data_IF_813817205125
#
_entry.id   IF_813817205125
#
_cell.length_a   1.000
_cell.length_b   1.000
_cell.length_c   1.000
_cell.angle_alpha   90.00
_cell.angle_beta   90.00
_cell.angle_gamma   90.00
#
_symmetry.space_group_name_H-M   'P 1'
#
loop_
_entity.id
_entity.type
_entity.pdbx_description
1 polymer ?
#
# COMPACT_ATOMS: atom_id res chain seq x y z
N UNK A 1 31.66 -16.02 -30.78
CA UNK A 1 33.35 -15.50 -31.21
C UNK A 1 34.24 -16.29 -31.28
N UNK A 2 34.88 -16.28 -32.24
CA UNK A 2 36.32 -17.26 -32.66
C UNK A 2 37.34 -16.96 -31.89
N UNK A 3 38.41 -17.76 -31.32
CA UNK A 3 39.96 -17.16 -30.87
C UNK A 3 40.69 -18.04 -31.25
N UNK A 4 41.69 -17.52 -32.33
CA UNK A 4 43.04 -18.28 -32.30
C UNK A 4 44.14 -18.16 -31.22
N UNK A 5 44.57 -19.47 -30.53
CA UNK A 5 46.11 -19.28 -30.03
C UNK A 5 46.58 -20.30 -30.65
N UNK A 6 47.57 -20.23 -31.17
CA UNK A 6 48.95 -20.71 -31.38
C UNK A 6 48.86 -22.45 -31.60
N UNK A 7 49.78 -22.35 -32.87
CA UNK A 7 50.00 -23.93 -34.11
C UNK A 7 48.82 -24.95 -33.50
N UNK A 8 48.10 -24.81 -34.31
CA UNK A 8 46.85 -26.04 -34.68
C UNK A 8 45.83 -26.84 -33.35
N UNK A 9 45.59 -26.32 -32.55
CA UNK A 9 44.45 -26.37 -31.83
C UNK A 9 43.36 -25.34 -31.53
N UNK A 10 41.79 -25.88 -31.99
CA UNK A 10 40.94 -24.81 -31.52
C UNK A 10 40.49 -25.15 -30.25
N UNK A 11 40.44 -24.42 -29.73
CA UNK A 11 39.49 -24.45 -28.20
C UNK A 11 37.75 -23.73 -28.48
N UNK A 12 36.82 -24.51 -28.24
CA UNK A 12 35.28 -24.20 -28.56
C UNK A 12 35.12 -24.39 -26.96
N UNK A 13 34.31 -23.33 -26.47
CA UNK A 13 33.59 -23.00 -25.25
C UNK A 13 32.55 -23.08 -25.12
N UNK A 14 31.15 -23.12 -24.61
CA UNK A 14 29.89 -23.62 -24.41
C UNK A 14 29.67 -22.72 -23.55
N UNK A 15 29.33 -21.61 -23.66
CA UNK A 15 28.89 -20.66 -22.10
C UNK A 15 28.48 -19.33 -22.55
N UNK A 16 28.46 -18.42 -21.68
CA UNK A 16 28.54 -16.91 -21.69
C UNK A 16 29.89 -16.42 -21.04
N UNK A 17 30.42 -15.57 -21.45
CA UNK A 17 31.27 -15.03 -20.27
C UNK A 17 31.11 -15.05 -19.47
N UNK A 18 30.39 -14.99 -18.61
CA UNK A 18 29.86 -14.94 -17.14
C UNK A 18 29.74 -16.14 -16.40
N UNK A 19 29.81 -17.47 -17.25
CA UNK A 19 29.28 -18.86 -16.96
C UNK A 19 29.83 -19.70 -17.81
N UNK A 20 31.19 -20.14 -18.04
CA UNK A 20 31.77 -21.15 -18.75
C UNK A 20 30.86 -22.81 -18.51
N UNK A 21 30.62 -23.59 -19.66
CA UNK A 21 30.13 -24.74 -18.99
C UNK A 21 31.52 -25.57 -19.64
N UNK A 22 32.13 -26.21 -19.08
CA UNK A 22 32.93 -27.32 -19.23
C UNK A 22 33.04 -28.42 -19.31
N UNK A 23 32.74 -29.06 -20.55
CA UNK A 23 31.94 -30.27 -20.63
C UNK A 23 33.34 -31.89 -21.03
N UNK A 24 34.21 -31.15 -21.66
CA UNK A 24 35.52 -31.69 -21.58
C UNK A 24 35.84 -32.87 -20.79
N UNK A 25 36.27 -32.85 -19.58
CA UNK A 25 36.76 -33.90 -18.33
C UNK A 25 35.74 -34.94 -18.01
N UNK A 26 33.87 -34.96 -17.93
CA UNK A 26 33.85 -35.48 -17.88
C UNK A 26 33.14 -36.68 -18.90
N UNK A 27 33.20 -36.25 -19.80
CA UNK A 27 33.29 -37.48 -21.21
C UNK A 27 34.47 -38.35 -21.36
N UNK A 28 35.71 -37.54 -21.16
CA UNK A 28 36.97 -38.55 -21.40
C UNK A 28 36.89 -39.45 -20.31
N UNK A 29 36.21 -39.13 -18.88
CA UNK A 29 36.19 -39.98 -17.80
C UNK A 29 35.47 -41.20 -17.95
N UNK A 30 34.50 -40.77 -18.89
CA UNK A 30 33.25 -42.08 -19.25
C UNK A 30 34.11 -43.53 -20.30
N UNK A 31 34.97 -42.52 -21.37
CA UNK A 31 35.68 -43.67 -22.46
C UNK A 31 36.60 -43.92 -21.90
N UNK A 32 37.19 -44.18 -20.60
CA UNK A 32 38.38 -44.92 -19.64
C UNK A 32 38.32 -46.49 -20.04
N UNK A 33 38.12 -47.03 -20.91
CA UNK A 33 38.99 -48.21 -21.26
C UNK A 33 39.29 -48.39 -22.84
N UNK A 34 40.42 -48.09 -23.26
CA UNK A 34 41.87 -48.86 -23.96
C UNK A 34 41.31 -48.39 -25.31
N UNK A 35 41.53 -47.09 -25.60
CA UNK A 35 42.15 -46.79 -27.08
C UNK A 35 43.26 -45.69 -27.03
N UNK A 36 44.45 -46.38 -27.58
CA UNK A 36 45.55 -45.37 -27.77
C UNK A 36 45.16 -44.86 -28.73
N UNK A 37 45.39 -43.78 -29.18
CA UNK A 37 44.82 -43.09 -30.39
C UNK A 37 43.67 -42.87 -31.38
N UNK A 38 42.63 -41.86 -30.68
CA UNK A 38 41.41 -41.86 -31.57
C UNK A 38 41.51 -39.98 -30.48
N UNK A 39 41.66 -39.04 -31.80
CA UNK A 39 41.63 -37.63 -31.80
C UNK A 39 39.85 -37.62 -32.16
N UNK A 40 39.26 -37.45 -30.70
CA UNK A 40 38.19 -36.84 -30.49
C UNK A 40 37.63 -36.02 -31.68
N UNK A 41 37.45 -35.64 -32.78
CA UNK A 41 36.80 -34.20 -33.37
C UNK A 41 35.41 -33.95 -32.52
N UNK A 42 35.54 -32.76 -32.06
CA UNK A 42 34.34 -32.16 -31.01
C UNK A 42 33.59 -32.21 -31.52
N UNK A 43 31.78 -32.61 -31.50
CA UNK A 43 30.95 -32.16 -31.95
C UNK A 43 30.67 -31.22 -31.57
N UNK A 44 30.12 -29.95 -32.46
CA UNK A 44 29.29 -29.05 -32.34
C UNK A 44 27.84 -28.86 -32.16
N UNK A 45 26.96 -28.58 -30.82
CA UNK A 45 26.12 -27.98 -30.51
C UNK A 45 25.91 -26.62 -30.98
N UNK A 46 24.95 -26.62 -32.02
CA UNK A 46 25.08 -25.48 -32.80
C UNK A 46 23.84 -24.77 -32.80
N UNK A 47 22.68 -25.76 -32.46
CA UNK A 47 21.62 -25.28 -32.14
C UNK A 47 20.22 -26.28 -31.01
N UNK A 48 19.98 -25.79 -29.50
CA UNK A 48 19.12 -26.54 -29.08
C UNK A 48 17.70 -25.76 -29.72
N UNK A 49 16.41 -26.52 -29.81
CA UNK A 49 15.40 -25.91 -29.94
C UNK A 49 14.39 -26.66 -28.99
N UNK A 50 13.57 -25.64 -28.33
CA UNK A 50 12.58 -25.39 -27.31
C UNK A 50 11.34 -25.92 -27.73
N UNK A 51 10.47 -26.47 -28.28
CA UNK A 51 9.36 -26.28 -28.96
C UNK A 51 8.47 -27.30 -27.27
N UNK A 52 7.17 -26.74 -26.79
CA UNK A 52 6.55 -26.84 -26.09
C UNK A 52 6.85 -28.24 -25.32
N UNK A 53 7.44 -28.11 -23.75
CA UNK A 53 7.69 -29.44 -23.34
C UNK A 53 9.07 -30.25 -23.47
N UNK A 54 9.49 -30.67 -24.78
CA UNK A 54 10.36 -31.54 -25.40
C UNK A 54 11.52 -30.74 -25.83
N UNK A 55 12.48 -30.93 -25.60
CA UNK A 55 13.72 -30.32 -25.64
C UNK A 55 14.36 -31.44 -26.92
N UNK A 56 14.74 -30.47 -28.04
CA UNK A 56 15.38 -31.21 -29.22
C UNK A 56 16.85 -30.94 -29.27
N UNK A 57 17.77 -31.88 -29.25
CA UNK A 57 18.92 -31.55 -29.34
C UNK A 57 19.73 -32.10 -30.47
N UNK A 58 20.68 -31.06 -31.34
CA UNK A 58 20.92 -31.61 -32.92
C UNK A 58 22.24 -31.45 -32.83
N UNK A 59 22.73 -33.19 -32.33
CA UNK A 59 24.28 -33.14 -32.31
C UNK A 59 25.10 -33.41 -33.74
N UNK A 60 25.99 -31.99 -34.02
CA UNK A 60 26.64 -32.15 -35.51
C UNK A 60 27.79 -32.80 -35.13
N UNK A 61 28.04 -34.04 -35.69
CA UNK A 61 29.10 -34.85 -35.57
C UNK A 61 29.91 -36.14 -37.34
N UNK A 62 30.57 -35.92 -37.10
CA UNK A 62 31.18 -36.81 -38.73
C UNK A 62 30.41 -38.10 -38.51
N UNK A 63 29.95 -38.48 -39.67
CA UNK A 63 28.96 -39.92 -40.04
C UNK A 63 29.45 -41.00 -39.29
N UNK A 64 30.64 -41.38 -38.85
CA UNK A 64 31.43 -42.25 -38.61
C UNK A 64 31.38 -42.59 -36.87
N UNK A 65 31.31 -41.40 -36.32
CA UNK A 65 30.83 -40.99 -34.89
C UNK A 65 29.74 -41.70 -34.35
N UNK A 66 29.07 -40.85 -35.53
CA UNK A 66 27.26 -41.54 -35.19
C UNK A 66 26.77 -43.00 -34.69
N UNK A 67 27.39 -43.65 -35.88
CA UNK A 67 27.17 -45.19 -35.50
C UNK A 67 27.29 -45.80 -33.85
N UNK A 68 28.62 -45.34 -33.52
CA UNK A 68 29.42 -45.33 -32.43
C UNK A 68 28.75 -44.99 -31.25
N UNK A 69 28.27 -43.78 -31.27
CA UNK A 69 27.50 -42.86 -30.33
C UNK A 69 26.08 -42.99 -29.41
N UNK A 70 25.87 -44.29 -30.24
CA UNK A 70 24.30 -44.92 -29.41
C UNK A 70 25.02 -45.91 -28.36
N UNK A 71 25.65 -45.60 -27.42
CA UNK A 71 26.32 -46.27 -26.21
C UNK A 71 24.84 -45.34 -25.42
N UNK A 72 24.21 -46.58 -24.74
CA UNK A 72 22.84 -46.52 -23.78
C UNK A 72 23.86 -45.27 -22.77
N UNK A 73 25.21 -45.70 -22.32
CA UNK A 73 25.82 -45.30 -21.31
C UNK A 73 25.96 -43.35 -21.42
N UNK A 74 25.79 -42.79 -22.86
CA UNK A 74 25.78 -41.38 -23.23
C UNK A 74 24.24 -41.04 -22.99
N UNK A 75 23.70 -41.44 -23.51
CA UNK A 75 22.07 -41.37 -23.00
C UNK A 75 21.79 -41.30 -21.84
N UNK A 76 22.13 -42.27 -20.82
CA UNK A 76 21.75 -42.34 -19.46
C UNK A 76 22.50 -41.04 -18.65
N UNK A 77 23.77 -41.01 -19.34
CA UNK A 77 24.33 -39.72 -18.48
C UNK A 77 23.48 -38.91 -18.70
N UNK A 78 23.18 -38.38 -20.31
CA UNK A 78 22.62 -37.15 -20.67
C UNK A 78 21.29 -36.97 -20.04
N UNK A 79 20.39 -37.79 -20.14
CA UNK A 79 19.55 -37.93 -19.01
C UNK A 79 19.13 -37.81 -17.85
N UNK A 80 20.12 -38.03 -17.30
CA UNK A 80 20.25 -38.49 -15.46
C UNK A 80 21.03 -36.50 -15.12
N UNK A 81 22.05 -36.55 -16.31
CA UNK A 81 22.43 -35.00 -15.18
C UNK A 81 22.42 -33.91 -16.19
N UNK A 82 21.77 -33.70 -17.60
CA UNK A 82 21.27 -32.70 -18.01
C UNK A 82 20.09 -32.10 -18.06
N UNK A 83 19.05 -33.46 -18.29
CA UNK A 83 17.83 -33.01 -18.14
C UNK A 83 17.19 -32.75 -16.31
N UNK A 84 17.92 -33.52 -15.18
CA UNK A 84 17.69 -33.03 -14.14
C UNK A 84 18.08 -31.93 -13.88
N UNK A 85 19.47 -31.23 -14.53
CA UNK A 85 19.99 -29.91 -14.24
C UNK A 85 18.85 -29.20 -14.37
N UNK A 86 18.43 -29.43 -16.07
CA UNK A 86 17.27 -28.06 -16.61
C UNK A 86 16.35 -28.28 -15.90
N UNK A 87 15.37 -29.61 -15.56
CA UNK A 87 14.51 -29.30 -14.24
C UNK A 87 14.39 -29.00 -13.05
N UNK A 88 15.81 -28.90 -12.53
CA UNK A 88 15.93 -28.34 -11.22
C UNK A 88 16.11 -26.67 -11.22
N UNK A 89 17.13 -25.96 -12.51
CA UNK A 89 16.62 -24.91 -12.84
C UNK A 89 15.44 -24.13 -13.20
N UNK A 90 14.34 -25.04 -13.80
CA UNK A 90 12.75 -24.37 -13.85
C UNK A 90 12.32 -24.60 -12.43
N UNK A 91 12.67 -25.40 -12.08
CA UNK A 91 11.87 -25.46 -10.20
C UNK A 91 12.72 -24.20 -9.58
N UNK A 92 13.59 -23.66 -9.58
CA UNK A 92 14.22 -22.68 -8.79
C UNK A 92 13.63 -21.68 -9.76
N UNK A 93 13.43 -21.19 -10.84
CA UNK A 93 12.97 -19.78 -11.47
C UNK A 93 11.12 -19.91 -11.02
N UNK A 94 10.46 -21.22 -10.80
CA UNK A 94 9.40 -21.28 -10.40
C UNK A 94 9.09 -20.84 -9.12
N UNK A 95 10.27 -21.16 -8.02
CA UNK A 95 9.81 -20.85 -6.79
C UNK A 95 10.40 -19.64 -6.62
N UNK A 96 11.32 -18.95 -7.21
CA UNK A 96 11.54 -17.32 -7.61
C UNK A 96 10.03 -16.25 -8.02
N UNK A 97 9.03 -16.86 -8.68
CA UNK A 97 8.38 -16.42 -9.26
C UNK A 97 7.05 -16.71 -7.85
N UNK A 98 6.63 -17.47 -7.86
CA UNK A 98 6.06 -17.66 -6.48
C UNK A 98 6.13 -16.77 -5.04
N UNK A 99 7.60 -16.71 -4.79
CA UNK A 99 7.57 -16.37 -3.56
C UNK A 99 7.36 -14.25 -3.99
N UNK A 100 7.68 -13.88 -5.22
CA UNK A 100 7.37 -12.40 -5.46
C UNK A 100 6.21 -12.12 -5.84
N UNK A 101 5.36 -13.59 -5.94
CA UNK A 101 3.53 -13.71 -6.29
C UNK A 101 3.10 -13.31 -4.41
N UNK A 102 3.94 -13.84 -3.20
CA UNK A 102 3.55 -14.28 -2.51
C UNK A 102 4.21 -12.33 -1.52
N UNK A 103 4.75 -12.36 -1.88
CA UNK A 103 5.28 -11.13 -1.28
C UNK A 103 4.63 -9.49 -1.88
N UNK A 104 3.78 -10.02 -3.10
CA UNK A 104 2.79 -9.10 -3.79
C UNK A 104 1.55 -8.56 -2.50
N UNK A 105 0.87 -10.41 -2.98
CA UNK A 105 -0.05 -11.07 -1.95
C UNK A 105 -0.21 -9.71 -0.63
N UNK A 106 1.06 -10.25 0.30
CA UNK A 106 1.21 -10.00 1.84
C UNK A 106 0.97 -8.89 2.22
N UNK A 107 1.46 -7.60 0.90
CA UNK A 107 1.83 -6.08 0.93
C UNK A 107 -0.03 -5.96 0.87
N UNK A 108 -0.10 -6.28 -0.42
CA UNK A 108 -2.27 -6.33 -0.33
C UNK A 108 -2.94 -6.32 0.64
N UNK A 109 -2.68 -7.46 1.05
CA UNK A 109 -3.51 -8.03 2.50
C UNK A 109 -3.13 -7.00 3.11
N UNK A 110 -1.70 -6.66 4.30
CA UNK A 110 -1.32 -5.29 4.73
C UNK A 110 -2.10 -4.63 4.38
N UNK A 111 -2.51 -3.89 3.33
CA UNK A 111 -3.44 -2.57 3.15
C UNK A 111 -4.40 -2.61 3.07
N UNK A 112 -4.65 -4.28 2.74
CA UNK A 112 -6.63 -3.95 2.77
C UNK A 112 -7.02 -4.37 4.48
N UNK A 113 -5.57 -4.35 5.09
CA UNK A 113 -6.29 -4.62 6.75
C UNK A 113 -6.08 -3.41 6.77
N UNK A 114 -5.44 -2.95 7.09
CA UNK A 114 -5.31 -0.89 7.36
C UNK A 114 -6.74 -0.35 6.61
N UNK A 115 -6.92 -0.61 5.47
CA UNK A 115 -8.29 0.01 5.00
C UNK A 115 -9.55 -0.68 5.90
N UNK A 116 -9.65 -1.62 6.51
CA UNK A 116 -10.60 -2.20 6.39
C UNK A 116 -11.17 -2.01 8.23
N UNK A 117 -9.91 -1.60 8.67
CA UNK A 117 -9.36 -1.29 10.31
C UNK A 117 -9.92 0.38 10.15
N UNK A 118 -9.20 0.83 9.09
CA UNK A 118 -10.08 2.35 9.00
C UNK A 118 -11.22 2.72 8.80
N UNK A 119 -11.77 1.51 7.82
CA UNK A 119 -13.22 1.74 7.80
C UNK A 119 -14.11 1.10 8.79
N UNK A 120 -13.52 0.04 9.31
CA UNK A 120 -14.08 -0.06 10.84
C UNK A 120 -14.19 0.74 11.72
N UNK A 121 -12.92 1.89 11.78
CA UNK A 121 -13.37 3.00 13.06
C UNK A 121 -14.18 4.27 12.60
N UNK A 122 -14.55 4.25 11.20
CA UNK A 122 -15.33 5.24 10.84
C UNK A 122 -16.83 4.82 10.67
N UNK A 123 -16.92 3.20 11.72
CA UNK A 123 -18.47 2.79 11.96
C UNK A 123 -18.64 3.20 13.34
N UNK A 124 -17.37 3.08 14.41
CA UNK A 124 -17.47 3.03 15.84
C UNK A 124 -17.00 4.83 16.15
N UNK A 125 -18.17 5.51 15.75
CA UNK A 125 -17.47 6.84 16.04
C UNK A 125 -18.43 6.89 17.54
N UNK A 126 -18.11 7.27 18.44
CA UNK A 126 -18.01 8.12 19.53
C UNK A 126 -19.23 8.47 19.77
N UNK A 127 -20.23 8.29 19.75
CA UNK A 127 -21.74 8.92 19.78
C UNK A 127 -22.01 9.81 20.99
N UNK A 128 -22.16 11.53 21.00
CA UNK A 128 -22.42 11.87 22.40
C UNK A 128 -24.06 11.38 22.33
N UNK A 129 -24.30 11.77 23.79
CA UNK A 129 -25.98 11.78 24.00
C UNK A 129 -26.64 12.30 23.31
N UNK A 130 -27.84 11.98 23.06
CA UNK A 130 -28.88 12.85 22.28
C UNK A 130 -30.02 13.72 23.37
N UNK A 131 -29.97 15.44 23.06
CA UNK A 131 -31.19 16.40 23.80
C UNK A 131 -30.61 17.45 23.39
N UNK A 132 -31.05 18.34 24.32
CA UNK A 132 -31.00 20.27 24.11
C UNK A 132 -29.77 20.35 24.51
N UNK A 133 -28.87 20.58 24.09
CA UNK A 133 -27.48 20.92 24.32
C UNK A 133 -27.40 22.46 23.87
N UNK A 134 -25.86 22.94 24.47
CA UNK A 134 -25.01 24.15 23.74
C UNK A 134 -23.73 23.76 23.81
N UNK A 135 -23.33 24.07 22.84
CA UNK A 135 -21.89 23.55 22.53
C UNK A 135 -20.57 24.52 21.66
N UNK A 136 -19.57 24.24 22.11
CA UNK A 136 -18.30 25.42 21.88
C UNK A 136 -17.54 24.58 20.49
N UNK A 137 -17.46 25.28 19.45
CA UNK A 137 -16.85 24.18 18.54
C UNK A 137 -15.33 25.51 17.61
N UNK A 138 -14.45 24.77 17.26
CA UNK A 138 -13.75 25.67 16.55
C UNK A 138 -13.47 24.83 15.14
N UNK A 139 -13.70 26.10 14.03
CA UNK A 139 -13.17 26.02 13.06
C UNK A 139 -12.12 26.11 12.99
N UNK A 140 -11.25 25.16 12.20
CA UNK A 140 -9.97 24.83 12.20
C UNK A 140 -9.26 26.08 10.87
N UNK A 141 -10.05 26.52 9.53
CA UNK A 141 -9.98 27.38 8.63
C UNK A 141 -10.19 29.08 9.44
N UNK A 142 -10.50 29.33 10.44
CA UNK A 142 -10.57 30.65 10.55
C UNK A 142 -9.32 30.54 12.04
N UNK A 143 -7.77 31.37 11.54
CA UNK A 143 -6.97 32.03 12.41
C UNK A 143 -7.39 32.17 13.22
N UNK A 144 -6.84 32.42 14.79
CA UNK A 144 -7.04 33.18 16.24
C UNK A 144 -7.92 32.03 16.84
N UNK A 145 -8.10 32.81 17.71
CA UNK A 145 -9.12 31.81 18.83
C UNK A 145 -11.17 32.86 18.36
N UNK A 146 -11.61 31.76 16.94
CA UNK A 146 -12.71 31.50 16.80
C UNK A 146 -13.19 30.79 17.23
N UNK A 147 -14.29 31.05 18.27
CA UNK A 147 -15.16 29.61 18.33
C UNK A 147 -16.51 30.15 18.48
N UNK A 148 -17.21 28.93 17.99
CA UNK A 148 -18.55 29.40 17.78
C UNK A 148 -19.64 28.55 18.69
N UNK A 149 -20.91 29.30 19.29
CA UNK A 149 -21.76 29.13 20.59
C UNK A 149 -22.77 28.69 19.33
N UNK A 150 -23.19 27.65 19.32
CA UNK A 150 -24.47 27.14 19.08
C UNK A 150 -25.35 26.34 20.10
N UNK A 151 -26.58 25.96 19.58
CA UNK A 151 -27.18 24.82 20.08
C UNK A 151 -28.07 23.68 19.30
N UNK A 152 -27.98 23.05 20.14
CA UNK A 152 -28.25 21.26 18.87
C UNK A 152 -29.26 20.81 20.24
N UNK A 153 -30.57 19.56 19.19
CA UNK A 153 -30.80 18.27 19.90
C UNK A 153 -30.36 17.25 19.83
N UNK A 154 -29.34 17.40 18.78
CA UNK A 154 -28.67 16.49 18.48
C UNK A 154 -27.59 16.65 17.58
N UNK A 155 -26.10 16.80 18.34
CA UNK A 155 -25.40 17.08 18.44
C UNK A 155 -24.31 16.60 17.46
N UNK A 156 -24.51 15.06 17.55
CA UNK A 156 -24.12 13.99 16.53
C UNK A 156 -24.80 14.22 15.01
N UNK A 157 -26.05 15.43 14.51
CA UNK A 157 -26.28 15.31 13.21
C UNK A 157 -25.21 16.73 12.50
N UNK A 158 -25.43 17.55 13.60
CA UNK A 158 -24.56 18.86 13.74
C UNK A 158 -23.19 18.37 13.31
N UNK A 159 -22.75 18.38 14.40
CA UNK A 159 -20.91 18.14 13.98
C UNK A 159 -20.58 17.06 12.32
N UNK A 160 -21.89 16.18 12.15
CA UNK A 160 -21.59 15.47 10.95
C UNK A 160 -21.80 16.68 9.57
N UNK A 161 -22.61 17.77 9.22
CA UNK A 161 -22.93 19.03 9.09
C UNK A 161 -21.82 19.76 9.14
N UNK A 162 -21.31 20.51 10.37
CA UNK A 162 -19.98 20.58 10.02
C UNK A 162 -18.78 20.20 9.48
N UNK A 163 -18.67 19.10 9.97
CA UNK A 163 -17.19 17.94 9.27
C UNK A 163 -17.88 17.71 7.64
N UNK A 164 -19.09 17.95 6.75
CA UNK A 164 -19.13 17.97 5.65
C UNK A 164 -18.46 18.98 5.04
N UNK A 165 -17.97 20.12 5.45
CA UNK A 165 -17.75 20.93 4.43
C UNK A 165 -16.78 21.79 4.79
N UNK A 166 -15.71 21.34 6.73
CA UNK A 166 -14.74 21.92 7.39
C UNK A 166 -14.64 20.77 7.88
N UNK A 167 -14.05 19.65 7.29
CA UNK A 167 -13.61 17.94 8.08
C UNK A 167 -12.98 18.00 9.59
N UNK A 168 -11.97 18.86 10.01
CA UNK A 168 -11.37 18.95 10.93
C UNK A 168 -12.13 20.11 12.11
N UNK A 169 -13.42 20.26 11.74
CA UNK A 169 -13.54 20.89 12.93
C UNK A 169 -13.98 19.90 14.21
N UNK A 170 -13.47 20.87 15.22
CA UNK A 170 -13.60 20.76 16.15
C UNK A 170 -14.04 20.86 17.24
N UNK A 171 -15.16 19.81 18.20
CA UNK A 171 -16.00 20.05 19.28
C UNK A 171 -15.02 20.47 20.53
N UNK A 172 -15.12 22.05 21.45
CA UNK A 172 -14.59 22.48 22.30
C UNK A 172 -15.04 21.68 23.28
N UNK A 173 -16.18 22.01 23.09
CA UNK A 173 -17.09 21.30 24.72
C UNK A 173 -18.49 21.75 24.48
N UNK A 174 -19.63 20.91 25.51
CA UNK A 174 -20.52 20.69 25.00
C UNK A 174 -21.66 20.19 26.64
N UNK A 175 -22.26 21.17 26.39
CA UNK A 175 -23.62 21.47 27.84
C UNK A 175 -25.03 20.43 27.57
N UNK A 176 -25.45 19.56 28.50
CA UNK A 176 -26.95 19.45 28.12
C UNK A 176 -27.36 20.13 29.09
N UNK A 177 -28.58 20.56 28.65
CA UNK A 177 -29.61 20.71 29.11
C UNK A 177 -30.68 21.42 28.83
N UNK A 178 -32.32 21.26 29.15
CA UNK A 178 -33.37 22.16 28.30
C UNK A 178 -33.34 22.89 27.87
N UNK A 179 -33.19 24.32 28.54
CA UNK A 179 -33.06 25.74 28.56
C UNK A 179 -32.20 25.47 27.53
N UNK A 180 -31.26 24.94 26.73
CA UNK A 180 -29.99 25.21 25.84
C UNK A 180 -30.51 26.49 24.83
N UNK A 181 -31.60 27.31 24.54
CA UNK A 181 -31.81 28.14 23.32
C UNK A 181 -31.71 29.09 24.31
N UNK A 182 -32.06 29.59 25.64
CA UNK A 182 -31.79 30.69 26.61
C UNK A 182 -30.47 30.49 27.07
N UNK A 183 -30.11 29.75 27.62
CA UNK A 183 -28.13 29.50 27.42
C UNK A 183 -27.51 30.35 26.29
N UNK A 184 -27.61 29.88 24.79
CA UNK A 184 -26.94 30.52 24.05
C UNK A 184 -27.50 31.98 23.75
N UNK A 185 -28.79 32.10 23.67
CA UNK A 185 -29.04 33.51 23.86
C UNK A 185 -28.40 34.37 25.34
N UNK A 186 -28.29 34.34 26.10
CA UNK A 186 -27.55 35.17 27.04
C UNK A 186 -25.78 35.01 27.24
N UNK A 187 -25.52 33.92 26.29
CA UNK A 187 -24.03 33.80 25.65
C UNK A 187 -23.85 35.30 24.83
N UNK A 188 -24.69 34.68 23.83
CA UNK A 188 -24.38 35.93 22.70
C UNK A 188 -24.63 37.12 23.07
N UNK A 189 -25.67 37.54 23.82
CA UNK A 189 -25.84 39.04 24.36
C UNK A 189 -24.25 39.06 25.40
N UNK A 190 -23.91 38.40 26.04
CA UNK A 190 -22.75 39.18 26.93
C UNK A 190 -21.86 38.96 26.20
N UNK A 191 -21.18 38.33 25.01
CA UNK A 191 -19.89 38.35 24.10
C UNK A 191 -20.76 39.43 22.52
N UNK A 192 -21.82 40.57 22.37
CA UNK A 192 -22.47 41.22 21.54
C UNK A 192 -21.13 42.25 21.09
N UNK A 193 -20.37 42.21 22.15
CA UNK A 193 -19.03 43.45 20.78
C UNK A 193 -18.38 42.12 20.34
N UNK A 194 -18.01 41.23 20.60
CA UNK A 194 -16.98 40.20 20.40
C UNK A 194 -17.75 39.10 19.35
N UNK A 195 -19.03 39.38 18.77
CA UNK A 195 -19.49 38.14 18.05
C UNK A 195 -19.00 39.11 16.42
N UNK A 196 -18.78 38.15 15.20
CA UNK A 196 -18.55 38.64 14.12
C UNK A 196 -19.91 39.37 13.23
N UNK A 197 -19.29 40.48 12.57
CA UNK A 197 -20.85 41.13 12.19
C UNK A 197 -21.32 40.11 11.20
N UNK A 198 -20.56 39.11 10.41
CA UNK A 198 -21.41 38.52 9.94
C UNK A 198 -22.15 37.59 10.06
N UNK A 199 -21.39 36.70 11.19
CA UNK A 199 -21.86 35.64 11.99
C UNK A 199 -21.73 35.99 13.14
N UNK A 200 -23.56 36.12 13.74
CA UNK A 200 -23.93 36.49 14.81
C UNK A 200 -23.73 34.82 16.00
N UNK A 201 -23.05 33.90 15.82
CA UNK A 201 -22.41 32.78 16.65
C UNK A 201 -20.99 32.61 16.80
N UNK A 202 -20.71 33.16 15.62
CA UNK A 202 -19.09 32.87 16.16
C UNK A 202 -18.04 34.72 17.10
N UNK A 203 -17.86 33.97 17.76
CA UNK A 203 -17.25 34.88 18.87
C UNK A 203 -15.63 35.06 18.79
N UNK A 204 -14.72 36.80 18.91
CA UNK A 204 -13.75 36.34 17.88
C UNK A 204 -12.82 36.60 19.59
N UNK A 205 -11.52 36.46 19.46
CA UNK A 205 -10.42 36.86 20.83
C UNK A 205 -10.88 36.80 22.30
N UNK A 206 -11.76 35.64 22.38
CA UNK A 206 -12.29 34.90 23.41
C UNK A 206 -11.42 33.69 23.40
N UNK A 207 -11.08 32.70 25.08
CA UNK A 207 -10.47 31.54 25.26
C UNK A 207 -11.82 30.75 25.55
N UNK A 208 -11.67 29.57 25.32
CA UNK A 208 -12.04 28.68 26.06
C UNK A 208 -12.82 28.25 27.26
N UNK A 209 -11.99 28.55 27.99
CA UNK A 209 -11.95 28.98 29.77
C UNK A 209 -12.64 29.98 29.94
N UNK A 210 -12.85 31.29 29.20
CA UNK A 210 -13.49 32.06 29.61
C UNK A 210 -15.32 32.40 29.61
N UNK A 211 -15.54 31.47 27.99
CA UNK A 211 -16.78 30.99 27.90
C UNK A 211 -17.07 29.79 28.66
N UNK A 212 -16.30 29.25 28.87
CA UNK A 212 -16.64 27.36 29.81
C UNK A 212 -17.14 28.39 31.30
N UNK A 213 -16.22 29.23 32.11
CA UNK A 213 -16.37 30.03 33.05
C UNK A 213 -18.11 30.81 33.35
N UNK A 214 -18.15 31.33 32.09
CA UNK A 214 -19.20 32.26 32.02
C UNK A 214 -20.57 31.61 31.72
N UNK A 215 -20.58 30.64 31.16
CA UNK A 215 -21.54 29.70 30.91
C UNK A 215 -22.31 29.31 31.91
N UNK A 216 -21.29 28.51 33.03
CA UNK A 216 -21.15 27.77 34.28
C UNK A 216 -21.97 29.12 35.24
N UNK A 217 -21.61 30.25 35.16
CA UNK A 217 -22.18 31.36 35.69
C UNK A 217 -23.32 31.47 35.74
N UNK A 218 -23.62 31.97 34.47
CA UNK A 218 -25.09 32.01 34.24
C UNK A 218 -26.35 30.87 34.52
N UNK A 219 -25.77 29.65 34.30
CA UNK A 219 -26.09 28.29 34.34
C UNK A 219 -26.47 28.61 36.56
N UNK A 220 -25.62 28.91 37.20
CA UNK A 220 -25.99 28.64 38.27
C UNK A 220 -26.12 29.65 38.79
N UNK A 221 -26.76 30.92 37.92
CA UNK A 221 -27.42 32.36 38.37
C UNK A 221 -29.04 31.60 38.49
N UNK A 222 -29.29 31.40 37.22
CA UNK A 222 -30.23 30.97 36.70
C UNK A 222 -30.86 29.25 37.22
N UNK A 223 -30.09 28.72 38.35
CA UNK A 223 -30.07 27.33 39.13
C UNK A 223 -30.73 26.20 37.88
N UNK A 224 -30.46 26.32 36.96
CA UNK A 224 -30.40 25.73 35.85
C UNK A 224 -29.85 24.13 35.90
N UNK A 225 -30.58 22.80 35.87
CA UNK A 225 -29.69 21.53 35.88
C UNK A 225 -29.07 21.14 34.44
N UNK A 226 -27.80 20.90 34.77
CA UNK A 226 -27.08 20.80 33.35
C UNK A 226 -26.06 19.51 33.87
N UNK A 227 -25.59 18.64 32.37
CA UNK A 227 -24.92 17.41 32.68
C UNK A 227 -23.71 17.77 31.51
N UNK A 228 -22.59 17.46 32.05
CA UNK A 228 -21.43 18.10 30.81
C UNK A 228 -20.66 16.61 30.73
N UNK A 229 -20.51 17.14 29.48
CA UNK A 229 -19.62 16.00 28.80
C UNK A 229 -18.58 16.05 28.78
N UNK A 230 -17.64 15.21 29.61
CA UNK A 230 -15.91 15.23 29.58
C UNK A 230 -15.22 14.58 28.69
N UNK A 231 -15.79 13.67 27.53
CA UNK A 231 -15.52 12.75 26.70
C UNK A 231 -15.26 13.39 25.56
N UNK A 232 -15.51 14.77 25.30
CA UNK A 232 -15.29 15.47 24.16
C UNK A 232 -14.15 15.23 23.18
N UNK A 233 -12.70 15.33 24.16
CA UNK A 233 -11.07 14.74 23.48
C UNK A 233 -11.66 13.56 22.56
N UNK A 234 -12.26 12.61 22.71
CA UNK A 234 -12.22 11.32 22.23
C UNK A 234 -13.17 11.49 20.96
N UNK A 235 -13.42 12.16 20.70
CA UNK A 235 -14.07 12.74 19.07
C UNK A 235 -13.74 13.84 18.13
N UNK A 236 -12.26 14.63 18.92
CA UNK A 236 -11.40 15.17 17.87
C UNK A 236 -10.63 14.54 17.90
N UNK A 237 -9.46 13.45 18.30
CA UNK A 237 -8.52 12.45 18.08
C UNK A 237 -9.22 11.84 17.02
N UNK A 238 -9.54 11.86 15.82
CA UNK A 238 -9.77 11.23 14.62
C UNK A 238 -8.69 11.67 13.71
N UNK A 239 -7.87 11.11 13.63
CA UNK A 239 -6.49 10.24 12.50
C UNK A 239 -5.80 11.83 11.88
N UNK A 240 -4.71 12.07 11.89
CA UNK A 240 -4.21 12.76 11.06
C UNK A 240 -4.49 12.26 9.69
N UNK A 241 -4.54 13.09 8.53
CA UNK A 241 -4.42 12.64 6.69
C UNK A 241 -3.21 11.80 6.85
N UNK A 242 -3.35 10.51 6.32
CA UNK A 242 -2.23 10.17 5.73
C UNK A 242 -2.62 10.25 4.50
N UNK A 243 -1.16 11.33 3.96
CA UNK A 243 -1.53 11.68 2.64
C UNK A 243 -1.92 10.70 1.70
N UNK A 244 -3.00 10.94 1.11
CA UNK A 244 -3.82 9.89 0.10
C UNK A 244 -2.82 10.32 -1.14
N UNK A 245 -1.49 9.19 -1.30
CA UNK A 245 -1.20 9.68 -2.74
C UNK A 245 -2.39 9.89 -3.69
N UNK A 246 -2.38 9.99 -4.83
CA UNK A 246 -3.52 9.98 -5.71
C UNK A 246 -3.18 9.07 -6.39
N UNK A 247 -4.64 8.22 -6.39
CA UNK A 247 -4.23 6.98 -7.41
C UNK A 247 -4.72 7.31 -8.42
N UNK A 248 -3.74 7.10 -9.48
CA UNK A 248 -3.77 7.11 -10.92
C UNK A 248 -5.23 6.72 -11.11
N UNK A 249 -5.93 7.44 -11.37
CA UNK A 249 -7.32 7.33 -11.56
C UNK A 249 -7.29 7.52 -13.38
N UNK A 250 -7.63 5.90 -14.09
CA UNK A 250 -8.04 6.26 -15.55
C UNK A 250 -9.46 7.21 -15.85
N UNK A 251 -8.67 8.36 -16.65
CA UNK A 251 -9.79 9.41 -16.75
C UNK A 251 -11.28 9.90 -15.97
N UNK A 252 -10.97 10.94 -15.39
CA UNK A 252 -11.99 11.76 -15.02
C UNK A 252 -12.61 12.36 -16.49
N UNK A 253 -13.93 12.09 -16.97
CA UNK A 253 -14.24 13.03 -17.93
C UNK A 253 -14.56 13.97 -17.83
N UNK A 254 -14.07 14.80 -18.75
CA UNK A 254 -14.37 16.32 -18.71
C UNK A 254 -16.10 16.84 -18.64
N UNK A 255 -16.54 17.62 -18.13
CA UNK A 255 -17.62 18.17 -18.10
C UNK A 255 -17.13 20.01 -18.55
N UNK A 256 -17.38 20.04 -19.34
CA UNK A 256 -17.68 21.30 -20.10
C UNK A 256 -18.83 22.18 -20.06
N UNK A 257 -17.92 23.60 -18.91
CA UNK A 257 -18.88 24.01 -18.45
C UNK A 257 -19.33 24.64 -19.56
N UNK A 258 -20.49 25.47 -20.02
CA UNK A 258 -20.99 25.91 -21.49
C UNK A 258 -21.20 27.23 -20.00
N UNK A 259 -20.51 28.31 -20.93
CA UNK A 259 -21.30 29.97 -19.83
C UNK A 259 -22.06 30.05 -20.44
N UNK A 260 -23.26 30.38 -20.16
CA UNK A 260 -24.55 31.49 -19.92
C UNK A 260 -24.81 31.99 -19.05
#
# INVERSE_FOLDING_TARGET
MEFIYDNSKILRVFGTIDNPLFLASDIASIFTQTVENIAINLVNLDDVIIHNNDIFITLRGAESLKSGLVDEKVKSWFNLHVLTTLREAKHIERIKQLEAEMHVINETCKRLKLLHDNIKFKRSYHRYRKGPSVYFVKDPWRFGNYIKIGNSDDINETLRTYRRFAPETQLLHIIYLNESKLLEQCMKVKYRNNLTHLNHEVVYNICLDELVYNANAIINTLNLEVTVDESVDKYNNIVEDIDLLPVNNPKKRKYSMTQI
#
